data_IF_586859521747
#
_entry.id   IF_586859521747
#
_cell.length_a   1.000
_cell.length_b   1.000
_cell.length_c   1.000
_cell.angle_alpha   90.00
_cell.angle_beta   90.00
_cell.angle_gamma   90.00
#
_symmetry.space_group_name_H-M   'P 1'
#
loop_
_entity.id
_entity.type
_entity.pdbx_description
1 polymer ?
#
# COMPACT_ATOMS: atom_id res chain seq x y z
N UNK A 1 -12.69 -10.36 12.10
CA UNK A 1 -11.38 -10.63 12.50
C UNK A 1 -10.63 -9.87 11.62
N UNK A 2 -9.92 -8.54 11.89
CA UNK A 2 -8.57 -7.72 11.04
C UNK A 2 -7.67 -8.85 10.95
N UNK A 3 -7.03 -8.80 9.86
CA UNK A 3 -5.65 -9.63 9.86
C UNK A 3 -4.72 -8.92 9.42
N UNK A 4 -3.55 -8.94 10.24
CA UNK A 4 -2.58 -8.63 10.31
C UNK A 4 -2.03 -8.44 9.13
N UNK A 5 -1.24 -6.74 8.54
CA UNK A 5 -0.62 -6.65 7.90
C UNK A 5 0.58 -6.76 9.13
N UNK A 6 1.78 -7.73 8.99
CA UNK A 6 3.13 -7.45 9.69
C UNK A 6 3.50 -6.40 8.85
N UNK A 7 4.03 -5.34 9.82
CA UNK A 7 4.98 -4.31 9.40
C UNK A 7 5.69 -5.01 8.69
N UNK A 8 5.62 -4.96 7.05
CA UNK A 8 7.12 -5.11 6.52
C UNK A 8 7.52 -3.76 6.72
N UNK A 9 9.06 -4.40 6.88
CA UNK A 9 10.36 -3.86 7.66
C UNK A 9 10.76 -3.33 6.03
N UNK A 10 9.81 -2.83 5.37
CA UNK A 10 10.18 -2.38 3.94
C UNK A 10 9.43 -1.21 3.87
N UNK A 11 8.75 -0.48 4.09
CA UNK A 11 8.03 0.71 4.71
C UNK A 11 8.66 1.92 5.46
N UNK A 12 8.58 2.85 5.02
CA UNK A 12 8.36 4.25 5.92
C UNK A 12 7.18 4.72 5.43
N UNK A 13 6.84 5.21 6.77
CA UNK A 13 5.38 6.09 7.06
C UNK A 13 5.60 7.47 7.43
N UNK A 14 4.78 8.35 6.90
CA UNK A 14 4.79 9.28 7.32
C UNK A 14 3.55 9.40 8.34
N UNK A 15 3.55 9.52 9.41
CA UNK A 15 2.34 9.94 10.23
C UNK A 15 2.31 11.20 10.38
N UNK A 16 0.71 11.71 10.62
CA UNK A 16 0.33 12.90 10.66
C UNK A 16 0.71 13.74 11.58
N UNK A 17 1.05 14.91 11.82
CA UNK A 17 1.29 15.84 12.94
C UNK A 17 0.55 17.12 12.71
N UNK A 18 -0.83 17.57 12.09
CA UNK A 18 -1.46 17.82 11.91
C UNK A 18 -2.95 18.06 11.29
N UNK A 19 -3.53 18.48 11.69
CA UNK A 19 -5.32 18.34 10.47
C UNK A 19 -5.38 19.03 9.43
N UNK A 20 -4.30 19.36 8.79
CA UNK A 20 -3.87 19.84 7.21
C UNK A 20 -3.13 18.56 6.61
N UNK A 21 -2.67 17.38 7.02
CA UNK A 21 -1.80 16.39 6.55
C UNK A 21 -2.28 15.57 5.42
N UNK A 22 -3.40 15.63 6.09
CA UNK A 22 -4.68 14.82 5.11
C UNK A 22 -5.63 15.42 4.39
N UNK A 23 -5.90 15.20 2.97
CA UNK A 23 -7.08 15.49 2.96
C UNK A 23 -8.52 14.29 2.56
N UNK A 24 -9.68 14.84 2.55
CA UNK A 24 -10.51 14.08 2.35
C UNK A 24 -10.42 13.03 1.25
N UNK A 25 -10.47 11.73 0.71
CA UNK A 25 -10.63 11.13 0.24
C UNK A 25 -8.75 10.35 0.28
N UNK A 26 -8.21 10.89 1.06
CA UNK A 26 -7.02 10.24 1.24
C UNK A 26 -6.91 9.04 1.83
N UNK A 27 -6.18 8.08 1.25
CA UNK A 27 -6.40 6.76 1.85
C UNK A 27 -5.10 6.55 3.02
N UNK A 28 -5.28 6.33 4.03
CA UNK A 28 -4.44 6.51 5.01
C UNK A 28 -4.49 4.89 6.14
N UNK A 29 -3.52 4.69 7.08
CA UNK A 29 -3.44 3.80 8.60
C UNK A 29 -4.11 3.89 9.20
N UNK A 30 -5.20 3.83 9.74
CA UNK A 30 -5.52 4.27 11.31
C UNK A 30 -4.45 2.98 12.56
N UNK A 31 -3.87 3.69 13.34
CA UNK A 31 -3.70 3.03 14.63
C UNK A 31 -5.33 2.33 15.03
N UNK A 32 -5.07 1.20 15.95
CA UNK A 32 -6.71 0.54 16.55
C UNK A 32 -6.12 -0.14 17.35
N UNK A 33 -6.42 -0.57 18.59
CA UNK A 33 -6.45 -1.60 19.28
C UNK A 33 -7.27 -2.72 18.98
N UNK A 34 -6.65 -3.92 18.81
CA UNK A 34 -7.36 -5.24 19.14
C UNK A 34 -6.92 -6.50 19.80
N UNK A 35 -7.75 -6.53 20.73
CA UNK A 35 -7.96 -7.51 22.16
C UNK A 35 -7.98 -8.89 21.20
N UNK A 36 -7.33 -9.64 21.40
CA UNK A 36 -7.20 -11.07 21.09
C UNK A 36 -6.75 -12.31 21.84
N UNK A 37 -8.12 -12.93 22.41
CA UNK A 37 -7.37 -13.76 23.40
C UNK A 37 -6.15 -13.59 24.54
N UNK A 38 -6.34 -12.52 25.19
CA UNK A 38 -5.68 -12.43 26.32
C UNK A 38 -4.13 -11.31 25.87
N UNK A 39 -4.29 -10.89 24.58
CA UNK A 39 -3.45 -9.80 24.06
C UNK A 39 -3.81 -8.60 23.44
N UNK A 40 -3.27 -7.56 24.37
CA UNK A 40 -3.73 -5.96 23.11
C UNK A 40 -2.54 -5.87 21.89
N UNK A 41 -3.09 -6.24 21.09
CA UNK A 41 -2.13 -6.05 19.98
C UNK A 41 -2.65 -4.71 18.93
N UNK A 42 -1.46 -3.55 19.15
CA UNK A 42 -1.20 -2.41 17.93
C UNK A 42 -1.37 -3.01 16.42
N UNK A 43 -2.61 -2.55 15.84
CA UNK A 43 -3.06 -2.50 14.32
C UNK A 43 -3.07 -1.56 13.52
N UNK A 44 -2.58 -0.92 12.37
CA UNK A 44 -2.48 -0.23 11.29
C UNK A 44 -3.79 -0.72 10.78
N UNK A 45 -4.78 -0.54 10.45
CA UNK A 45 -5.76 -0.71 9.38
C UNK A 45 -6.03 0.10 8.66
N UNK A 46 -6.08 -0.35 7.26
CA UNK A 46 -6.57 0.87 5.72
C UNK A 46 -8.24 1.33 5.74
N UNK A 47 -7.79 3.04 6.18
CA UNK A 47 -9.11 2.99 5.84
C UNK A 47 -8.87 4.55 4.87
N UNK A 48 -10.02 5.57 4.76
CA UNK A 48 -10.38 6.61 3.84
C UNK A 48 -10.55 7.91 4.55
N UNK A 49 -9.93 8.86 4.48
CA UNK A 49 -10.56 10.03 5.15
C UNK A 49 -11.64 10.53 4.62
N UNK A 50 -12.61 11.04 5.23
CA UNK A 50 -14.19 11.27 5.15
C UNK A 50 -14.60 13.13 5.20
N UNK A 51 -13.34 13.37 6.38
CA UNK A 51 -12.97 14.54 6.94
C UNK A 51 -12.62 15.25 8.16
N UNK A 52 -13.23 16.39 8.49
CA UNK A 52 -12.98 16.88 9.75
C UNK A 52 -14.34 16.72 10.60
N UNK A 53 -13.93 16.34 11.92
CA UNK A 53 -15.30 16.38 12.72
C UNK A 53 -14.92 16.73 14.36
N UNK A 54 -15.24 17.44 14.97
CA UNK A 54 -14.75 18.00 15.95
C UNK A 54 -13.00 18.02 16.24
N UNK A 55 -12.48 18.43 15.73
CA UNK A 55 -11.16 18.63 15.57
C UNK A 55 -10.14 17.09 15.14
N UNK A 56 -10.71 16.67 14.53
CA UNK A 56 -10.06 15.32 14.73
C UNK A 56 -10.22 14.75 13.20
N UNK A 57 -9.81 13.65 12.82
CA UNK A 57 -10.30 12.97 11.11
C UNK A 57 -11.29 11.74 11.69
N UNK A 58 -12.14 12.29 10.61
CA UNK A 58 -13.42 11.30 10.51
C UNK A 58 -12.63 10.41 9.51
N UNK A 59 -12.44 8.89 9.90
CA UNK A 59 -12.02 8.14 9.03
C UNK A 59 -13.30 6.78 8.83
N UNK A 60 -12.91 6.01 7.65
CA UNK A 60 -13.95 4.67 7.01
C UNK A 60 -12.70 4.01 6.75
N UNK A 61 -13.09 2.70 7.25
CA UNK A 61 -12.50 1.33 7.09
C UNK A 61 -12.46 0.75 6.05
N UNK A 62 -11.89 0.42 4.85
CA UNK A 62 -12.04 0.28 3.44
C UNK A 62 -11.06 -0.99 3.39
N UNK A 63 -10.17 -1.71 4.56
CA UNK A 63 -9.82 -2.90 4.40
C UNK A 63 -10.86 -3.93 4.83
N UNK A 64 -10.64 -5.13 4.49
CA UNK A 64 -11.37 -6.22 4.18
C UNK A 64 -11.74 -6.94 5.47
N UNK A 65 -12.02 -6.38 6.38
CA UNK A 65 -12.25 -7.05 7.55
C UNK A 65 -13.36 -6.67 8.53
N UNK A 66 -13.64 -7.37 9.55
CA UNK A 66 -14.33 -7.62 10.89
C UNK A 66 -15.25 -5.74 10.82
N UNK A 67 -13.85 -4.94 10.64
CA UNK A 67 -14.26 -3.18 10.93
C UNK A 67 -14.48 -2.67 9.66
N UNK A 68 -14.85 -3.60 8.67
CA UNK A 68 -15.21 -2.83 7.22
C UNK A 68 -16.46 -1.60 7.13
N UNK A 69 -16.07 -0.98 6.13
CA UNK A 69 -17.27 -0.04 6.48
C UNK A 69 -17.75 0.73 7.89
N UNK A 70 -16.94 0.63 8.45
CA UNK A 70 -17.12 1.92 9.95
C UNK A 70 -16.51 3.01 10.10
N UNK A 71 -16.78 3.73 10.88
CA UNK A 71 -16.48 4.69 10.67
C UNK A 71 -15.50 5.30 11.98
N UNK A 72 -14.65 6.06 11.99
CA UNK A 72 -14.17 6.43 13.86
C UNK A 72 -13.50 7.76 13.61
N UNK A 73 -13.18 8.50 14.46
CA UNK A 73 -12.75 9.78 14.91
C UNK A 73 -11.28 9.53 15.18
N UNK A 74 -9.69 10.05 14.75
CA UNK A 74 -8.63 9.85 14.72
C UNK A 74 -7.85 11.09 14.82
N UNK A 75 -6.92 11.42 16.05
CA UNK A 75 -6.08 12.32 16.26
C UNK A 75 -4.89 12.35 14.78
N UNK A 76 -4.31 13.32 14.48
CA UNK A 76 -3.25 12.95 13.58
C UNK A 76 -2.33 11.94 13.60
N UNK A 77 -1.71 11.89 15.01
CA UNK A 77 -0.37 10.88 15.44
C UNK A 77 -1.25 9.65 15.07
N UNK A 78 -2.32 9.10 15.19
CA UNK A 78 -2.83 8.11 14.90
C UNK A 78 -3.58 7.50 13.66
N UNK A 79 -2.64 8.27 12.45
CA UNK A 79 -2.37 8.25 11.26
C UNK A 79 -1.58 8.22 10.70
N UNK A 80 -1.27 7.66 9.21
CA UNK A 80 -0.25 7.19 8.79
C UNK A 80 -0.51 7.33 7.38
N UNK A 81 0.64 7.48 6.43
CA UNK A 81 0.59 6.77 4.97
C UNK A 81 2.10 6.42 4.70
N UNK A 82 1.97 5.21 3.59
CA UNK A 82 2.96 4.58 3.05
C UNK A 82 3.92 6.35 2.70
N UNK A 83 4.65 6.34 3.35
CA UNK A 83 5.49 7.52 2.60
C UNK A 83 6.81 7.42 1.43
N UNK A 84 7.39 5.80 1.27
CA UNK A 84 8.56 5.52 0.92
C UNK A 84 8.19 4.21 0.90
N UNK A 85 8.62 3.05 -0.44
CA UNK A 85 8.90 2.28 -0.33
C UNK A 85 10.94 2.14 0.14
N UNK A 86 11.43 1.32 0.83
CA UNK A 86 12.91 1.89 1.61
C UNK A 86 13.67 1.38 0.77
N UNK A 87 13.62 1.32 -0.64
CA UNK A 87 14.61 1.80 -2.19
C UNK A 87 14.22 2.89 -2.74
N UNK A 88 13.52 3.79 -2.28
CA UNK A 88 12.90 5.11 -2.95
C UNK A 88 12.12 5.39 -3.83
N UNK A 89 11.44 4.19 -4.30
CA UNK A 89 10.42 3.95 -5.33
C UNK A 89 8.96 4.16 -4.71
N UNK A 90 8.34 5.22 -5.32
CA UNK A 90 6.94 5.06 -5.06
C UNK A 90 5.70 4.36 -5.92
N UNK A 91 4.45 4.69 -6.08
CA UNK A 91 3.50 4.55 -7.34
C UNK A 91 3.40 5.66 -7.91
N UNK A 92 4.46 6.74 -8.39
CA UNK A 92 4.48 7.58 -9.33
C UNK A 92 6.28 6.84 -9.83
N UNK A 93 6.45 6.18 -9.93
CA UNK A 93 7.60 5.93 -10.43
C UNK A 93 8.06 5.56 -11.67
N UNK A 94 6.98 4.59 -11.85
CA UNK A 94 6.52 4.12 -13.48
C UNK A 94 5.49 4.80 -13.98
N UNK A 95 5.21 5.10 -15.31
CA UNK A 95 4.31 5.68 -15.72
C UNK A 95 3.48 4.49 -16.56
N UNK A 96 2.30 3.92 -17.11
CA UNK A 96 1.37 3.35 -18.25
C UNK A 96 2.24 2.89 -19.02
N UNK A 97 2.01 1.62 -19.51
CA UNK A 97 3.06 1.41 -20.90
C UNK A 97 4.75 1.46 -20.42
N UNK A 98 4.39 2.07 -19.72
CA UNK A 98 6.11 1.78 -19.34
C UNK A 98 7.44 0.38 -19.69
N UNK A 99 8.31 0.45 -20.10
CA UNK A 99 8.69 -0.65 -20.14
C UNK A 99 9.50 -0.92 -18.86
N UNK A 100 9.66 -2.18 -17.95
CA UNK A 100 9.94 -2.20 -16.43
C UNK A 100 10.96 -3.36 -16.31
N UNK A 101 11.39 -4.13 -15.58
CA UNK A 101 11.92 -5.21 -15.24
C UNK A 101 11.10 -5.21 -13.92
N UNK A 102 10.35 -6.82 -14.10
CA UNK A 102 9.76 -7.43 -12.43
C UNK A 102 10.72 -8.34 -11.94
N UNK A 103 11.01 -8.26 -10.75
CA UNK A 103 11.35 -9.70 -10.23
C UNK A 103 10.47 -10.58 -10.28
N UNK A 104 10.86 -11.86 -10.29
CA UNK A 104 10.47 -13.36 -10.41
C UNK A 104 10.41 -13.85 -8.97
N UNK A 105 9.34 -13.93 -8.15
CA UNK A 105 9.06 -14.48 -7.32
C UNK A 105 8.93 -15.88 -7.37
N UNK A 106 8.40 -16.64 -8.23
CA UNK A 106 8.12 -17.77 -8.95
C UNK A 106 8.34 -19.22 -8.78
N UNK A 107 10.12 -18.94 -8.61
CA UNK A 107 10.78 -20.10 -8.65
C UNK A 107 12.01 -19.81 -8.13
N UNK A 108 12.41 -20.74 -7.53
CA UNK A 108 14.20 -20.80 -7.09
C UNK A 108 14.81 -20.04 -8.13
N UNK A 109 14.69 -19.55 -8.63
CA UNK A 109 15.80 -18.71 -9.22
C UNK A 109 15.08 -17.09 -8.93
N UNK A 110 15.75 -16.30 -8.67
CA UNK A 110 16.35 -14.55 -8.50
C UNK A 110 16.46 -14.30 -10.02
N UNK A 111 15.27 -13.94 -10.71
CA UNK A 111 15.99 -13.37 -12.13
C UNK A 111 14.69 -11.84 -12.57
N UNK A 112 14.87 -11.52 -13.05
CA UNK A 112 14.52 -9.87 -13.59
C UNK A 112 13.64 -10.19 -15.24
N UNK A 113 12.49 -9.71 -15.12
CA UNK A 113 12.24 -10.30 -16.23
C UNK A 113 11.63 -8.87 -16.85
N UNK A 114 11.75 -8.89 -18.29
CA UNK A 114 10.86 -7.69 -18.73
C UNK A 114 9.31 -7.65 -19.06
N UNK A 115 8.93 -6.15 -18.74
CA UNK A 115 7.27 -6.38 -18.33
C UNK A 115 6.97 -4.86 -19.00
N UNK A 116 5.99 -4.71 -19.24
CA UNK A 116 5.37 -3.13 -19.58
C UNK A 116 4.43 -3.30 -17.76
N UNK A 117 4.51 -2.01 -17.34
CA UNK A 117 3.21 -1.54 -16.63
C UNK A 117 1.75 -1.37 -17.35
N UNK A 118 1.28 -2.38 -16.53
CA UNK A 118 -0.69 -2.00 -17.72
C UNK A 118 -1.28 -1.36 -17.09
N UNK A 119 -1.25 -0.90 -15.55
CA UNK A 119 -2.28 -0.08 -14.64
C UNK A 119 -1.37 0.20 -13.34
N UNK A 120 -2.06 1.25 -12.66
CA UNK A 120 -1.28 1.42 -11.36
C UNK A 120 -2.08 1.71 -10.58
N UNK A 121 -2.38 0.65 -9.56
CA UNK A 121 -3.54 0.83 -8.14
C UNK A 121 -3.36 1.33 -7.34
N UNK A 122 -3.81 2.89 -7.26
CA UNK A 122 -3.02 3.52 -5.94
C UNK A 122 -4.02 3.23 -4.62
N UNK A 123 -4.96 2.11 -5.02
CA UNK A 123 -5.74 1.98 -3.69
C UNK A 123 -4.74 0.55 -2.76
N UNK A 124 -4.53 0.08 -3.93
CA UNK A 124 -3.69 -0.95 -3.38
C UNK A 124 -2.17 -0.91 -2.74
N UNK A 125 -1.46 0.25 -3.75
CA UNK A 125 -0.52 0.30 -3.36
C UNK A 125 0.43 -0.33 -4.32
N UNK A 126 0.13 -0.71 -5.58
CA UNK A 126 0.71 -1.62 -6.56
C UNK A 126 0.42 -1.29 -7.76
N UNK A 127 1.25 -1.86 -8.57
CA UNK A 127 1.23 -1.90 -10.20
C UNK A 127 0.74 -2.90 -10.94
N UNK A 128 -0.36 -3.40 -11.71
CA UNK A 128 -0.74 -4.58 -12.66
C UNK A 128 0.48 -4.17 -14.04
N UNK A 129 1.55 -5.36 -14.31
CA UNK A 129 2.37 -5.22 -14.90
C UNK A 129 1.99 -6.25 -15.92
N UNK A 130 2.55 -6.25 -17.11
CA UNK A 130 2.21 -7.18 -18.13
C UNK A 130 3.67 -7.87 -18.60
N UNK A 131 3.91 -9.24 -18.95
CA UNK A 131 4.95 -9.59 -19.16
C UNK A 131 5.07 -9.10 -20.74
N UNK A 132 6.60 -8.89 -21.35
CA UNK A 132 6.85 -8.70 -22.72
C UNK A 132 7.51 -9.77 -23.09
N UNK A 133 7.10 -10.76 -23.92
CA UNK A 133 8.05 -11.85 -24.54
C UNK A 133 7.21 -12.83 -24.72
N UNK A 134 7.72 -13.64 -25.77
CA UNK A 134 7.22 -15.00 -26.20
C UNK A 134 7.54 -16.24 -25.33
N UNK A 135 7.55 -16.20 -23.88
CA UNK A 135 7.95 -17.07 -23.06
C UNK A 135 6.63 -17.65 -22.34
N UNK A 136 6.72 -18.90 -22.16
CA UNK A 136 5.82 -19.55 -20.47
C UNK A 136 4.98 -18.97 -19.75
N UNK A 137 5.14 -17.77 -19.58
CA UNK A 137 4.57 -17.27 -18.54
C UNK A 137 3.93 -15.79 -18.89
N UNK A 138 2.62 -16.28 -19.46
CA UNK A 138 1.43 -15.49 -20.84
C UNK A 138 0.71 -14.52 -18.99
N UNK A 139 0.44 -13.58 -18.71
CA UNK A 139 -0.24 -13.00 -17.14
C UNK A 139 -0.11 -11.22 -17.01
N UNK A 140 -0.87 -10.95 -16.56
CA UNK A 140 -1.10 -9.71 -15.38
C UNK A 140 -0.35 -10.00 -13.76
N UNK A 141 0.51 -9.57 -13.40
CA UNK A 141 1.01 -9.73 -12.09
C UNK A 141 0.67 -8.15 -11.54
N UNK A 142 0.47 -8.54 -10.01
CA UNK A 142 0.38 -7.67 -9.40
C UNK A 142 1.96 -7.48 -8.68
N UNK A 143 2.58 -6.13 -8.22
CA UNK A 143 3.73 -6.30 -7.94
C UNK A 143 4.07 -4.86 -7.03
N UNK A 144 4.66 -4.74 -6.30
CA UNK A 144 5.01 -3.49 -5.63
C UNK A 144 5.99 -2.79 -6.00
N UNK A 145 6.28 -1.83 -5.87
CA UNK A 145 7.23 -0.69 -6.55
C UNK A 145 9.09 -1.03 -6.64
N UNK A 146 8.82 -1.85 -5.32
CA UNK A 146 10.49 -2.81 -5.05
C UNK A 146 10.88 -4.11 -5.71
N UNK A 147 9.49 -4.54 -6.24
CA UNK A 147 9.86 -5.50 -6.95
C UNK A 147 9.60 -5.36 -8.36
N UNK A 148 10.08 -3.65 -9.11
CA UNK A 148 9.86 -3.19 -10.44
C UNK A 148 11.10 -2.61 -10.34
N UNK A 149 12.19 -2.29 -11.38
CA UNK A 149 13.22 -1.61 -11.95
C UNK A 149 13.05 -0.84 -13.17
N UNK A 150 13.82 0.15 -13.37
CA UNK A 150 13.62 0.90 -14.62
C UNK A 150 14.45 -0.29 -15.46
N UNK A 151 14.13 -0.44 -16.75
CA UNK A 151 15.40 -1.22 -17.61
C UNK A 151 17.04 -0.23 -17.59
N UNK A 152 18.26 -0.77 -17.29
CA UNK A 152 19.11 0.04 -17.66
C UNK A 152 19.53 -0.15 -18.97
N UNK A 153 19.39 0.93 -20.04
CA UNK A 153 19.91 1.26 -21.08
C UNK A 153 22.11 1.21 -21.24
#
# INVERSE_FOLDING_TARGET
MCYNFEQSKDFEYKYGKTLNDFKKGTIVEMWNLHEREEEIKEVWIKAIVLGLKNGKYQVKVIENCGLKERDFTRNPEQLRIIAKYKYGRTLNSFGIGEEIEMFNKNNNKKEWLKAKIAFVDEKEGNYIVELIGNGKHRGRFSRFPYDLRKLIN
#
